data_IF_739061368683
#
_entry.id   IF_739061368683
#
_cell.length_a   1.000
_cell.length_b   1.000
_cell.length_c   1.000
_cell.angle_alpha   90.00
_cell.angle_beta   90.00
_cell.angle_gamma   90.00
#
_symmetry.space_group_name_H-M   'P 1'
#
loop_
_entity.id
_entity.type
_entity.pdbx_description
1 polymer ?
#
# COMPACT_ATOMS: atom_id res chain seq x y z
N UNK A 1 15.81 16.60 14.26
CA UNK A 1 14.76 15.74 13.85
C UNK A 1 14.61 16.69 12.61
N UNK A 2 14.57 15.94 11.59
CA UNK A 2 14.22 17.06 9.97
C UNK A 2 13.13 17.14 9.73
N UNK A 3 12.35 18.66 10.01
CA UNK A 3 11.03 18.94 9.99
C UNK A 3 10.78 18.36 8.36
N UNK A 4 11.21 17.93 7.47
CA UNK A 4 10.83 17.60 6.55
C UNK A 4 10.18 16.02 6.31
N UNK A 5 10.84 15.50 7.13
CA UNK A 5 10.19 13.68 7.44
C UNK A 5 9.18 14.03 8.36
N UNK A 6 8.58 14.88 8.99
CA UNK A 6 7.20 15.15 9.71
C UNK A 6 6.19 15.48 8.53
N UNK A 7 6.69 16.51 7.64
CA UNK A 7 5.76 17.12 6.94
C UNK A 7 5.24 15.72 5.96
N UNK A 8 5.93 15.11 5.42
CA UNK A 8 6.29 14.29 4.10
C UNK A 8 5.42 12.48 4.99
N UNK A 9 5.36 12.64 6.23
CA UNK A 9 4.43 11.97 7.18
C UNK A 9 3.14 12.21 7.17
N UNK A 10 2.88 13.45 7.65
CA UNK A 10 1.45 14.19 7.61
C UNK A 10 0.73 14.35 6.31
N UNK A 11 1.43 14.34 5.25
CA UNK A 11 0.76 14.17 3.95
C UNK A 11 0.57 12.70 3.85
N UNK A 12 1.11 11.74 4.09
CA UNK A 12 0.95 10.30 3.74
C UNK A 12 -0.25 9.71 4.52
N UNK A 13 -0.39 10.28 5.57
CA UNK A 13 -1.37 9.68 6.90
C UNK A 13 -2.87 10.62 6.28
N UNK A 14 -2.53 11.47 6.15
CA UNK A 14 -3.37 12.40 4.90
C UNK A 14 -4.11 11.57 3.69
N UNK A 15 -3.26 11.60 2.71
CA UNK A 15 -3.97 10.38 1.91
C UNK A 15 -4.45 9.26 2.36
N UNK A 16 -3.96 8.91 3.41
CA UNK A 16 -4.48 7.59 3.45
C UNK A 16 -5.58 7.54 3.85
N UNK A 17 -6.17 8.61 4.87
CA UNK A 17 -7.32 8.67 5.56
C UNK A 17 -8.52 9.18 4.02
N UNK A 18 -8.41 9.38 3.44
CA UNK A 18 -8.91 9.87 2.43
C UNK A 18 -9.49 8.49 1.75
N UNK A 19 -8.96 7.32 1.79
CA UNK A 19 -8.99 6.04 1.45
C UNK A 19 -9.67 4.97 2.34
N UNK A 20 -10.50 4.24 1.68
CA UNK A 20 -11.52 3.29 2.47
C UNK A 20 -10.81 2.34 2.70
N UNK A 21 -11.05 1.65 3.70
CA UNK A 21 -10.23 0.20 4.14
C UNK A 21 -9.63 -1.15 3.50
N UNK A 22 -10.95 -1.13 2.42
CA UNK A 22 -10.31 -2.65 1.50
C UNK A 22 -9.02 -1.63 0.35
N UNK A 23 -9.06 0.00 0.06
CA UNK A 23 -8.17 1.09 -0.45
C UNK A 23 -6.92 0.58 0.32
N UNK A 24 -6.74 0.85 1.22
CA UNK A 24 -5.46 0.49 1.95
C UNK A 24 -4.87 -0.51 2.08
N UNK A 25 -5.74 -1.60 2.45
CA UNK A 25 -5.33 -2.89 2.20
C UNK A 25 -4.95 -3.31 0.37
N UNK A 26 -5.44 -2.67 -0.22
CA UNK A 26 -4.82 -3.26 -1.90
C UNK A 26 -3.51 -2.16 -1.81
N UNK A 27 -3.15 -0.52 -0.92
CA UNK A 27 -2.34 -0.07 -1.08
C UNK A 27 -1.22 -1.32 -0.59
N UNK A 28 -1.29 -1.67 0.43
CA UNK A 28 -0.39 -2.65 1.08
C UNK A 28 -0.60 -3.84 0.16
N UNK A 29 -1.30 -4.48 -0.21
CA UNK A 29 -0.68 -5.86 -1.16
C UNK A 29 -0.05 -5.13 -2.79
N UNK A 30 -0.17 -3.92 -2.94
CA UNK A 30 0.51 -3.19 -4.20
C UNK A 30 1.76 -2.99 -3.77
N UNK A 31 2.18 -2.70 -2.55
CA UNK A 31 3.47 -2.42 -1.84
C UNK A 31 4.27 -3.94 -1.83
N UNK A 32 3.24 -4.42 -1.64
CA UNK A 32 3.91 -5.90 -1.04
C UNK A 32 4.43 -6.72 -2.69
N UNK A 33 3.54 -6.36 -3.46
CA UNK A 33 3.32 -7.12 -4.69
C UNK A 33 4.61 -6.24 -5.20
N UNK A 34 5.39 -5.20 -5.76
CA UNK A 34 5.98 -4.42 -6.36
C UNK A 34 7.45 -4.96 -5.56
N UNK A 35 7.24 -4.58 -4.29
CA UNK A 35 9.00 -5.12 -3.49
C UNK A 35 8.85 -6.28 -3.82
N UNK A 36 8.35 -7.44 -3.85
CA UNK A 36 8.92 -9.17 -3.90
C UNK A 36 8.54 -9.40 -5.05
N UNK A 37 8.48 -8.68 -6.43
CA UNK A 37 8.64 -8.77 -7.68
C UNK A 37 10.29 -8.70 -8.21
N UNK A 38 10.85 -8.04 -7.19
CA UNK A 38 12.20 -7.65 -7.67
C UNK A 38 12.91 -8.77 -6.84
N UNK A 39 12.62 -9.40 -5.77
CA UNK A 39 13.22 -10.71 -5.42
C UNK A 39 13.00 -11.81 -5.12
N UNK A 40 11.57 -12.06 -6.37
CA UNK A 40 11.02 -13.42 -6.48
C UNK A 40 11.68 -14.18 -7.92
N UNK A 41 11.61 -15.42 -7.88
CA UNK A 41 12.20 -16.00 -8.88
C UNK A 41 10.91 -15.72 -10.12
N UNK A 42 11.46 -16.01 -11.10
CA UNK A 42 10.02 -15.56 -12.47
C UNK A 42 9.08 -16.65 -12.01
N UNK A 43 9.17 -17.49 -11.76
CA UNK A 43 7.74 -18.74 -11.72
C UNK A 43 6.91 -17.92 -10.35
N UNK A 44 7.81 -17.65 -9.45
CA UNK A 44 6.68 -17.01 -7.85
C UNK A 44 6.38 -15.74 -8.09
N UNK A 45 6.90 -15.03 -8.98
CA UNK A 45 6.35 -13.51 -9.51
C UNK A 45 5.19 -13.66 -10.25
N UNK A 46 5.29 -14.36 -10.98
CA UNK A 46 4.23 -14.42 -11.83
C UNK A 46 3.02 -15.07 -11.00
N UNK A 47 3.01 -16.11 -9.96
CA UNK A 47 2.21 -16.76 -9.57
C UNK A 47 1.60 -15.61 -7.99
N UNK A 48 2.45 -14.78 -7.69
CA UNK A 48 1.97 -13.47 -6.47
C UNK A 48 1.15 -12.71 -7.61
N UNK A 49 1.49 -12.02 -8.51
CA UNK A 49 1.25 -11.46 -9.77
C UNK A 49 -0.37 -11.69 -10.06
N UNK A 50 -0.61 -12.99 -10.01
CA UNK A 50 -1.64 -13.78 -10.60
C UNK A 50 -2.39 -13.32 -9.10
N UNK A 51 -2.11 -13.67 -7.84
CA UNK A 51 -3.05 -13.29 -6.60
C UNK A 51 -3.28 -11.90 -6.44
N UNK A 52 -2.44 -10.97 -6.84
CA UNK A 52 -2.70 -9.67 -6.78
C UNK A 52 -3.39 -8.99 -7.92
N UNK A 53 -3.62 -9.47 -8.74
CA UNK A 53 -4.44 -9.42 -9.99
C UNK A 53 -6.23 -9.62 -9.93
N UNK A 54 -6.23 -11.17 -8.94
CA UNK A 54 -7.26 -11.54 -8.84
C UNK A 54 -8.07 -11.03 -8.03
N UNK A 55 -6.85 -10.36 -6.58
CA UNK A 55 -7.67 -9.07 -5.46
C UNK A 55 -8.09 -8.05 -5.51
N UNK A 56 -7.43 -7.65 -6.65
CA UNK A 56 -7.53 -6.16 -7.53
C UNK A 56 -8.87 -5.82 -8.23
N UNK A 57 -9.30 -7.74 -8.77
CA UNK A 57 -10.29 -7.23 -9.79
C UNK A 57 -11.72 -6.95 -8.94
N UNK A 58 -11.68 -7.13 -7.63
CA UNK A 58 -13.01 -7.00 -7.00
C UNK A 58 -12.92 -5.50 -6.29
N UNK A 59 -12.23 -4.79 -7.05
CA UNK A 59 -12.25 -2.74 -6.79
C UNK A 59 -12.86 -2.87 -8.37
N UNK A 60 -13.40 -1.12 -8.14
CA UNK A 60 -13.47 -0.11 -9.14
C UNK A 60 -12.32 -0.05 -9.53
N UNK A 61 -12.07 0.95 -10.92
CA UNK A 61 -11.12 1.45 -11.79
C UNK A 61 -10.83 2.89 -10.93
N UNK A 62 -11.74 3.46 -10.49
CA UNK A 62 -11.35 4.60 -9.57
C UNK A 62 -10.62 4.35 -8.14
N UNK A 63 -11.17 3.12 -7.74
CA UNK A 63 -10.30 2.94 -6.35
C UNK A 63 -8.88 2.41 -6.64
N UNK A 64 -8.59 2.06 -7.69
CA UNK A 64 -7.40 1.34 -8.47
C UNK A 64 -6.63 2.52 -8.45
N UNK A 65 -6.90 3.21 -9.34
CA UNK A 65 -6.54 4.33 -9.82
C UNK A 65 -5.96 5.44 -8.36
N UNK A 66 -6.93 5.89 -7.41
CA UNK A 66 -6.53 6.05 -6.03
C UNK A 66 -5.03 5.85 -5.46
N UNK A 67 -5.10 4.20 -5.17
CA UNK A 67 -4.20 3.62 -4.60
C UNK A 67 -2.83 3.80 -5.17
N UNK A 68 -2.98 3.90 -6.60
CA UNK A 68 -1.99 4.04 -7.51
C UNK A 68 -1.13 5.40 -7.52
N UNK A 69 -1.97 6.16 -7.38
CA UNK A 69 -1.95 8.18 -7.53
C UNK A 69 -1.33 7.99 -5.65
N UNK A 70 -1.31 7.78 -4.88
CA UNK A 70 -1.20 7.70 -2.93
C UNK A 70 0.41 6.78 -3.36
N UNK A 71 0.34 5.84 -4.24
CA UNK A 71 1.73 4.99 -3.98
C UNK A 71 2.90 5.53 -5.23
N UNK A 72 2.37 6.50 -6.37
CA UNK A 72 3.52 7.05 -7.15
C UNK A 72 3.96 8.01 -6.39
N UNK A 73 2.84 8.84 -5.60
CA UNK A 73 3.72 9.74 -4.96
C UNK A 73 4.53 9.78 -4.24
N UNK A 74 4.10 8.77 -2.88
CA UNK A 74 4.73 8.65 -1.98
C UNK A 74 5.80 7.84 -1.69
N UNK A 75 5.82 6.34 -2.65
CA UNK A 75 6.74 5.53 -2.83
C UNK A 75 8.21 5.55 -2.60
N UNK A 76 9.26 6.66 -3.34
CA UNK A 76 10.38 7.08 -3.52
C UNK A 76 10.58 8.43 -2.17
N UNK A 77 9.34 8.80 -2.03
CA UNK A 77 9.95 9.73 -0.78
C UNK A 77 10.10 8.91 0.98
N UNK A 78 9.88 7.81 0.56
CA UNK A 78 9.78 6.73 2.00
C UNK A 78 10.78 5.76 1.74
N UNK A 79 11.91 5.61 2.48
CA UNK A 79 12.74 4.66 2.43
C UNK A 79 12.17 3.06 2.86
N UNK A 80 11.27 3.11 3.49
CA UNK A 80 10.12 2.01 3.71
C UNK A 80 8.72 2.20 3.86
N UNK A 81 8.72 2.56 2.96
CA UNK A 81 6.86 2.88 2.17
C UNK A 81 5.83 1.79 2.53
N UNK A 82 6.01 0.65 2.47
CA UNK A 82 5.43 -0.75 3.02
C UNK A 82 5.45 -0.37 4.19
N UNK A 83 6.35 -0.39 5.33
CA UNK A 83 6.10 0.05 6.84
C UNK A 83 5.35 1.35 7.03
N UNK A 84 6.05 2.65 5.97
CA UNK A 84 4.96 3.39 6.73
C UNK A 84 3.31 3.36 6.53
N UNK A 85 2.79 2.55 5.50
CA UNK A 85 1.75 2.10 5.57
C UNK A 85 0.94 1.13 6.35
N UNK A 86 1.98 0.32 6.77
CA UNK A 86 1.44 -0.66 7.83
C UNK A 86 1.50 -0.23 8.96
N UNK A 87 1.80 0.48 9.43
CA UNK A 87 2.25 1.32 10.77
C UNK A 87 0.76 2.00 10.98
N UNK A 88 0.57 2.67 9.54
CA UNK A 88 -0.68 3.68 9.73
C UNK A 88 -1.83 2.47 9.87
N UNK A 89 -1.98 1.49 9.07
CA UNK A 89 -3.03 0.44 9.18
C UNK A 89 -3.17 0.30 10.89
N UNK A 90 -2.05 -0.04 11.24
CA UNK A 90 -2.22 -0.73 13.14
C UNK A 90 -2.56 0.29 13.48
N UNK A 91 -2.04 1.35 13.51
CA UNK A 91 -2.59 2.78 14.60
C UNK A 91 -4.09 2.39 14.60
N UNK A 92 -4.76 2.81 13.21
CA UNK A 92 -6.18 2.90 12.82
C UNK A 92 -7.02 1.52 13.61
N UNK A 93 -7.89 1.36 13.99
CA UNK A 93 -8.95 0.66 14.47
C UNK A 93 -9.76 0.57 13.05
N UNK A 94 -9.83 1.28 12.44
CA UNK A 94 -11.07 0.81 11.03
C UNK A 94 -10.00 -0.31 10.05
N UNK A 95 -8.83 -0.61 10.31
CA UNK A 95 -7.88 -1.27 9.01
C UNK A 95 -7.14 -1.91 9.75
N UNK A 96 -7.45 -2.31 11.50
CA UNK A 96 -6.64 -3.71 12.58
C UNK A 96 -7.35 -5.24 11.80
N UNK A 97 -8.31 -5.18 10.94
CA UNK A 97 -9.02 -6.38 10.46
C UNK A 97 -8.42 -6.98 9.17
N UNK A 98 -7.83 -5.67 8.55
CA UNK A 98 -7.13 -6.29 6.84
C UNK A 98 -5.62 -6.86 7.11
N UNK A 99 -4.96 -6.62 8.34
CA UNK A 99 -3.91 -7.30 8.48
C UNK A 99 -3.86 -8.78 8.91
N UNK A 100 -4.96 -9.42 8.51
CA UNK A 100 -4.87 -10.77 8.93
C UNK A 100 -4.98 -11.47 7.45
N UNK A 101 -4.88 -10.72 6.39
CA UNK A 101 -4.40 -11.31 5.04
C UNK A 101 -3.20 -10.92 4.40
N UNK A 102 -2.00 -10.70 5.08
CA UNK A 102 -1.14 -10.60 4.05
C UNK A 102 -0.12 -11.33 5.47
#
# INVERSE_FOLDING_TARGET
>A
MNTESKEVVFELESSLRELAAPEVELLLLHCYYVTSEKQLTKGRAAEKKKEYDLYKKSFTQDSIQKVKNVYNEFHDRFPDFYGAVYNYAHKSDDYKHLLMLI
#
